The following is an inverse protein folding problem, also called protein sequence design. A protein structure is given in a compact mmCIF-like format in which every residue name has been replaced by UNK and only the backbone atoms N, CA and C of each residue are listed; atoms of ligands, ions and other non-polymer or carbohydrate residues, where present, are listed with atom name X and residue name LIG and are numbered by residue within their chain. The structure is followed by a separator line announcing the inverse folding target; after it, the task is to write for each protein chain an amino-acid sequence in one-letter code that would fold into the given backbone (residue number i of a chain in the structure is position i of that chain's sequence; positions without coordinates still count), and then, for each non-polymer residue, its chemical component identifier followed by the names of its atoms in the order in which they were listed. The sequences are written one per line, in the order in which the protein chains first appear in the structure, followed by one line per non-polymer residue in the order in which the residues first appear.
data_IF_228735672971
#
_entry.id   IF_228735672971
#
_cell.length_a   1.000
_cell.length_b   1.000
_cell.length_c   1.000
_cell.angle_alpha   90.00
_cell.angle_beta   90.00
_cell.angle_gamma   90.00
#
_symmetry.space_group_name_H-M   'P 1'
#
loop_
_entity.id
_entity.type
_entity.pdbx_description
1 polymer ?
#
# COMPACT_ATOMS: atom_id res chain seq x y z
N UNK A 1 5.81 9.75 12.64
CA UNK A 1 6.72 9.41 11.27
C UNK A 1 6.14 8.95 9.97
N UNK A 2 6.50 9.39 8.76
CA UNK A 2 6.26 9.54 7.25
C UNK A 2 7.38 9.22 6.46
N UNK A 3 7.53 8.04 5.87
CA UNK A 3 8.38 7.53 4.96
C UNK A 3 7.61 7.51 3.26
N UNK A 4 8.57 8.05 2.44
CA UNK A 4 8.33 7.90 1.49
C UNK A 4 8.67 6.32 0.89
N UNK A 5 8.06 5.71 -0.19
CA UNK A 5 8.33 4.37 -0.54
C UNK A 5 7.83 4.35 -1.98
N UNK A 6 9.34 4.39 -2.95
CA UNK A 6 8.72 4.57 -4.56
C UNK A 6 9.03 2.96 -5.09
N UNK A 7 7.83 2.20 -5.91
CA UNK A 7 7.72 1.50 -6.71
C UNK A 7 7.97 1.26 -7.71
N UNK A 8 8.65 0.62 -7.93
CA UNK A 8 9.47 0.51 -9.46
C UNK A 8 9.08 -0.78 -10.26
N UNK A 9 8.43 -0.65 -11.03
CA UNK A 9 7.49 -1.77 -11.73
C UNK A 9 8.54 -1.80 -13.43
N UNK A 10 10.02 -2.17 -12.78
CA UNK A 10 10.73 -1.77 -13.49
C UNK A 10 10.91 -2.89 -15.27
N UNK A 11 10.29 -4.10 -15.15
CA UNK A 11 10.40 -5.53 -15.49
C UNK A 11 9.49 -5.42 -16.52
N UNK A 12 8.34 -4.67 -17.26
CA UNK A 12 7.60 -5.68 -18.08
C UNK A 12 6.28 -6.23 -17.28
N UNK A 13 5.98 -6.08 -16.28
CA UNK A 13 5.14 -6.46 -15.53
C UNK A 13 4.01 -5.24 -14.86
N UNK A 14 3.20 -5.09 -14.63
CA UNK A 14 2.62 -3.79 -13.62
C UNK A 14 2.85 -4.88 -12.05
N UNK A 15 2.65 -3.85 -11.23
CA UNK A 15 2.85 -3.71 -9.84
C UNK A 15 1.75 -3.33 -8.95
N UNK A 16 0.86 -4.63 -8.68
CA UNK A 16 -0.31 -4.00 -7.70
C UNK A 16 0.26 -3.42 -6.27
N UNK A 17 -0.12 -2.49 -5.89
CA UNK A 17 -0.14 -1.82 -4.45
C UNK A 17 -1.53 -2.07 -3.47
N UNK A 18 -1.48 -2.96 -2.60
CA UNK A 18 -2.49 -2.80 -1.69
C UNK A 18 -2.54 -1.90 -0.72
N UNK A 19 -2.84 -0.96 -0.14
CA UNK A 19 -3.22 -0.36 0.82
C UNK A 19 -3.70 -0.34 2.27
N UNK A 20 -2.98 -1.35 3.32
CA UNK A 20 -3.46 -1.62 4.77
C UNK A 20 -3.71 -0.64 5.45
N UNK A 21 -4.60 -0.32 5.83
CA UNK A 21 -4.68 1.11 7.37
C UNK A 21 -4.99 0.18 8.73
N UNK A 22 -4.27 0.72 9.67
CA UNK A 22 -4.95 0.41 11.13
C UNK A 22 -6.08 0.72 11.90
N UNK A 23 -7.06 0.04 12.03
CA UNK A 23 -8.27 0.88 12.24
C UNK A 23 -8.33 1.21 13.38
N UNK A 24 -9.18 2.42 13.39
CA UNK A 24 -9.21 3.79 14.49
C UNK A 24 -10.32 3.03 15.43
N UNK A 25 -10.94 2.62 16.35
CA UNK A 25 -11.66 2.63 17.53
C UNK A 25 -12.47 3.61 18.27
N UNK A 26 -13.74 4.10 17.22
CA UNK A 26 -13.75 5.64 18.05
C UNK A 26 -14.41 5.78 19.76
N UNK A 27 -14.81 4.81 20.26
CA UNK A 27 -15.39 4.82 21.58
C UNK A 27 -14.26 4.21 22.35
N UNK A 28 -13.00 3.91 22.05
CA UNK A 28 -11.76 3.93 22.64
C UNK A 28 -11.01 4.67 22.49
N UNK A 29 -11.10 5.47 21.52
CA UNK A 29 -10.29 6.70 21.14
C UNK A 29 -9.22 6.00 20.97
N UNK A 30 -8.56 4.95 20.28
CA UNK A 30 -7.53 4.72 20.19
C UNK A 30 -7.41 3.12 19.27
N UNK A 31 -5.96 2.84 18.23
CA UNK A 31 -5.86 2.22 17.38
C UNK A 31 -5.97 0.53 17.74
N UNK A 32 -6.69 0.31 16.96
CA UNK A 32 -7.10 -1.27 17.43
C UNK A 32 -6.14 -2.58 16.76
N UNK A 33 -5.82 -3.48 17.01
CA UNK A 33 -4.68 -4.53 16.26
C UNK A 33 -5.58 -5.05 14.88
N UNK A 34 -6.77 -4.65 14.47
CA UNK A 34 -7.25 -5.10 13.02
C UNK A 34 -6.47 -3.29 12.03
N UNK A 35 -6.48 -4.54 10.78
CA UNK A 35 -5.94 -3.71 9.50
C UNK A 35 -6.86 -4.00 8.69
N UNK A 36 -7.42 -2.54 8.04
CA UNK A 36 -8.08 -2.69 6.82
C UNK A 36 -7.57 -2.50 4.95
N UNK A 37 -7.73 -3.03 4.69
CA UNK A 37 -7.91 -2.46 3.00
C UNK A 37 -8.45 -1.09 2.97
N UNK A 38 -7.75 -0.09 2.64
CA UNK A 38 -8.21 1.26 2.03
C UNK A 38 -8.04 1.50 1.07
N UNK A 39 -7.13 0.55 0.33
CA UNK A 39 -6.50 1.60 -1.30
C UNK A 39 -6.09 0.33 -2.29
N UNK A 40 -6.65 -0.07 -3.37
CA UNK A 40 -5.86 -0.70 -4.38
C UNK A 40 -5.03 0.42 -5.38
N UNK A 41 -4.26 0.16 -6.24
CA UNK A 41 -3.23 1.02 -7.08
C UNK A 41 -2.38 -0.23 -7.70
N UNK A 42 -2.56 0.14 -8.94
CA UNK A 42 -1.63 -0.49 -9.90
C UNK A 42 -0.58 0.82 -10.64
N UNK A 43 0.94 0.20 -10.57
CA UNK A 43 1.75 0.41 -10.69
C UNK A 43 2.05 0.18 -12.66
N UNK A 44 1.92 1.26 -13.25
CA UNK A 44 2.10 0.23 -15.06
C UNK A 44 3.28 -0.14 -15.24
N UNK A 45 3.41 -1.51 -16.22
CA UNK A 45 4.72 -1.84 -16.17
C UNK A 45 5.58 -0.28 -16.51
N UNK A 46 6.94 -0.37 -16.15
CA UNK A 46 8.34 0.73 -16.59
C UNK A 46 7.83 1.60 -16.52
N UNK A 47 6.79 2.26 -15.33
CA UNK A 47 6.58 3.45 -14.68
C UNK A 47 6.81 2.89 -13.31
N UNK A 48 7.18 4.33 -12.73
CA UNK A 48 7.74 4.65 -10.62
C UNK A 48 6.47 5.09 -10.52
N UNK A 49 6.18 4.83 -8.65
CA UNK A 49 4.84 5.58 -8.01
C UNK A 49 5.45 5.79 -7.14
N UNK A 50 5.06 6.55 -6.39
CA UNK A 50 5.57 6.98 -4.92
C UNK A 50 4.49 6.87 -3.97
N UNK A 51 4.56 6.01 -2.98
CA UNK A 51 3.79 5.37 -1.71
C UNK A 51 3.86 6.18 -0.61
N UNK A 52 3.14 6.48 0.68
CA UNK A 52 3.14 6.98 1.46
C UNK A 52 3.07 5.52 3.16
N UNK A 53 4.06 5.23 3.58
CA UNK A 53 3.82 4.93 5.07
C UNK A 53 4.36 5.54 6.25
N UNK A 54 3.05 5.04 7.50
CA UNK A 54 3.21 5.74 8.75
C UNK A 54 3.48 3.95 9.92
N UNK A 55 3.49 4.52 11.00
CA UNK A 55 2.70 3.36 12.23
C UNK A 55 1.63 2.82 12.19
N UNK A 56 0.79 3.24 10.81
CA UNK A 56 -0.84 3.37 10.90
C UNK A 56 -1.20 2.39 9.75
N UNK A 57 -0.09 2.84 8.35
CA UNK A 57 -0.31 2.33 7.29
C UNK A 57 0.99 1.31 6.69
N UNK A 58 0.69 0.22 6.16
CA UNK A 58 0.94 -0.57 5.40
C UNK A 58 0.75 -0.76 4.15
N UNK A 59 1.98 -1.47 3.44
CA UNK A 59 1.50 -1.42 1.71
C UNK A 59 2.01 -3.25 1.51
N UNK A 60 1.21 -3.71 1.24
CA UNK A 60 1.68 -5.18 0.32
C UNK A 60 1.55 -4.84 -1.14
N UNK A 61 2.92 -5.36 -1.50
CA UNK A 61 3.17 -5.20 -2.90
C UNK A 61 2.93 -6.47 -3.96
N UNK A 62 2.81 -6.60 -4.59
CA UNK A 62 2.57 -7.99 -5.39
C UNK A 62 2.63 -7.47 -7.03
N UNK A 63 3.36 -8.56 -7.81
CA UNK A 63 4.02 -8.48 -8.95
C UNK A 63 2.44 -8.95 -9.92
N UNK A 64 2.19 -8.14 -10.88
CA UNK A 64 0.72 -8.73 -11.35
C UNK A 64 0.92 -9.45 -12.55
N UNK A 65 0.35 -10.34 -12.98
CA UNK A 65 0.55 -11.19 -13.89
C UNK A 65 -0.01 -10.82 -15.63
N UNK A 66 0.72 -11.72 -15.92
CA UNK A 66 0.18 -11.78 -17.91
C UNK A 66 -0.95 -12.99 -17.72
N UNK A 67 -2.72 -11.52 -17.74
CA UNK A 67 -3.86 -12.45 -18.56
C UNK A 67 -3.72 -13.47 -19.38
#
# INVERSE_FOLDING_TARGET
MTTKVTVDAHAGWPVHVTTIDQVYDHEAQKMTDEWRETGKDTVPANEKRDFYVTSSRRLIVEEGNRD
#
